data_IF_459249028382
#
_entry.id   IF_459249028382
#
_cell.length_a   1.000
_cell.length_b   1.000
_cell.length_c   1.000
_cell.angle_alpha   90.00
_cell.angle_beta   90.00
_cell.angle_gamma   90.00
#
_symmetry.space_group_name_H-M   'P 1'
#
loop_
_entity.id
_entity.type
_entity.pdbx_description
1 polymer ?
#
# COMPACT_ATOMS: atom_id res chain seq x y z
N UNK A 1 -35.63 1.15 33.43
CA UNK A 1 -34.79 2.37 33.11
C UNK A 1 -32.93 1.30 33.39
N UNK A 2 -32.60 0.68 32.12
CA UNK A 2 -31.47 -0.10 32.56
C UNK A 2 -30.44 0.94 32.39
N UNK A 3 -29.18 1.15 33.33
CA UNK A 3 -27.95 1.81 32.89
C UNK A 3 -26.98 0.50 32.09
N UNK A 4 -26.84 1.51 30.57
CA UNK A 4 -25.93 0.63 29.81
C UNK A 4 -24.66 0.99 30.21
N UNK A 5 -24.03 0.76 30.41
CA UNK A 5 -22.23 1.29 30.89
C UNK A 5 -21.28 0.40 29.50
N UNK A 6 -21.04 1.80 29.22
CA UNK A 6 -19.98 1.36 28.14
C UNK A 6 -19.56 0.41 27.18
N UNK A 7 -20.11 -0.62 27.42
CA UNK A 7 -19.94 -1.66 25.92
C UNK A 7 -21.34 -1.84 25.24
N UNK A 8 -22.66 -1.42 25.70
CA UNK A 8 -23.68 -1.65 25.71
C UNK A 8 -24.46 -3.37 26.62
N UNK A 9 -23.59 -3.64 26.68
CA UNK A 9 -23.55 -5.04 27.74
C UNK A 9 -23.57 -4.95 29.20
N UNK A 10 -24.89 -5.01 29.73
CA UNK A 10 -25.24 -5.13 31.30
C UNK A 10 -24.54 -6.41 32.12
N UNK A 11 -24.28 -6.18 33.56
CA UNK A 11 -23.85 -7.37 34.25
C UNK A 11 -24.68 -8.89 33.81
N UNK A 12 -25.94 -8.89 33.53
CA UNK A 12 -26.76 -10.00 33.22
C UNK A 12 -26.15 -10.66 31.31
N UNK A 13 -26.28 -9.55 30.58
CA UNK A 13 -25.60 -9.89 29.45
C UNK A 13 -24.09 -10.78 29.01
N UNK A 14 -23.32 -10.00 29.93
CA UNK A 14 -21.53 -10.60 30.45
C UNK A 14 -22.35 -12.13 31.23
N UNK A 15 -22.96 -12.54 31.96
CA UNK A 15 -22.89 -13.74 32.48
C UNK A 15 -23.71 -14.51 31.36
N UNK A 16 -25.00 -14.00 30.28
CA UNK A 16 -25.30 -15.10 29.67
C UNK A 16 -24.37 -15.07 28.52
N UNK A 17 -23.12 -14.15 27.80
CA UNK A 17 -22.16 -14.26 27.18
C UNK A 17 -21.01 -15.39 27.69
N UNK A 18 -20.90 -15.42 29.08
CA UNK A 18 -19.94 -16.45 29.46
C UNK A 18 -20.55 -17.56 29.36
N UNK A 19 -21.98 -17.93 29.28
CA UNK A 19 -22.55 -19.11 29.73
C UNK A 19 -22.56 -19.81 28.09
N UNK A 20 -22.68 -18.70 27.31
CA UNK A 20 -22.81 -19.28 25.52
C UNK A 20 -21.76 -19.50 25.10
N UNK A 21 -20.54 -19.19 25.80
CA UNK A 21 -18.98 -19.66 25.53
C UNK A 21 -18.35 -20.54 25.89
N UNK A 22 -19.03 -21.23 27.50
CA UNK A 22 -19.10 -22.49 27.86
C UNK A 22 -19.87 -23.52 27.37
N UNK A 23 -20.91 -23.20 26.57
CA UNK A 23 -21.41 -24.00 26.02
C UNK A 23 -20.88 -24.40 24.71
N UNK A 24 -20.52 -23.09 23.72
CA UNK A 24 -20.07 -23.25 22.39
C UNK A 24 -18.26 -23.88 22.70
N UNK A 25 -17.27 -23.66 23.64
CA UNK A 25 -16.18 -23.83 23.62
C UNK A 25 -15.57 -25.07 24.64
N UNK A 26 -16.65 -24.93 25.70
CA UNK A 26 -16.36 -25.80 27.05
C UNK A 26 -15.59 -25.15 27.77
N UNK A 27 -16.34 -25.79 29.54
CA UNK A 27 -15.85 -24.77 30.46
C UNK A 27 -13.92 -24.81 30.48
N UNK A 28 -13.47 -25.62 30.29
CA UNK A 28 -12.01 -26.17 30.17
C UNK A 28 -11.06 -24.98 28.43
N UNK A 29 -11.82 -24.67 27.54
CA UNK A 29 -11.24 -24.15 26.34
C UNK A 29 -11.13 -22.52 26.85
N UNK A 30 -12.09 -21.79 27.50
CA UNK A 30 -11.94 -20.35 27.46
C UNK A 30 -10.80 -20.19 28.65
N UNK A 31 -10.53 -20.63 29.79
CA UNK A 31 -9.39 -20.29 30.30
C UNK A 31 -8.11 -20.58 29.72
N UNK A 32 -8.06 -21.92 28.97
CA UNK A 32 -7.09 -21.70 28.16
C UNK A 32 -6.54 -21.10 27.17
N UNK A 33 -7.31 -20.26 26.47
CA UNK A 33 -7.46 -19.73 25.29
C UNK A 33 -7.27 -18.27 25.94
N UNK A 34 -7.96 -17.50 26.81
CA UNK A 34 -7.35 -16.51 27.53
C UNK A 34 -6.18 -16.49 28.42
N UNK A 35 -5.74 -17.02 28.69
CA UNK A 35 -4.48 -17.39 29.12
C UNK A 35 -3.11 -17.43 28.33
N UNK A 36 -3.83 -17.81 27.17
CA UNK A 36 -2.76 -17.45 25.86
C UNK A 36 -2.74 -16.10 25.16
N UNK A 37 -4.32 -15.21 24.60
CA UNK A 37 -4.19 -14.03 24.87
C UNK A 37 -3.48 -13.40 25.89
N UNK A 38 -3.71 -13.22 26.83
CA UNK A 38 -3.43 -13.03 28.15
C UNK A 38 -1.20 -12.85 27.82
N UNK A 39 -0.85 -13.34 27.28
CA UNK A 39 0.62 -13.86 27.06
C UNK A 39 1.10 -13.04 26.15
N UNK A 40 0.07 -13.17 24.82
CA UNK A 40 0.18 -12.19 24.05
C UNK A 40 0.49 -10.74 24.10
N UNK A 41 -0.64 -10.22 24.53
CA UNK A 41 -0.81 -8.98 25.22
C UNK A 41 -0.03 -8.46 25.99
N UNK A 42 0.18 -9.06 26.81
CA UNK A 42 2.14 -9.03 27.65
C UNK A 42 2.93 -8.69 26.66
N UNK A 43 3.18 -9.31 26.71
CA UNK A 43 4.25 -9.47 25.16
C UNK A 43 4.16 -8.32 24.54
N UNK A 44 3.13 -8.12 23.66
CA UNK A 44 3.00 -6.63 23.37
C UNK A 44 3.41 -5.53 23.85
N UNK A 45 2.62 -5.81 24.89
CA UNK A 45 2.82 -4.24 26.05
C UNK A 45 4.18 -4.27 26.57
N UNK A 46 4.93 -5.42 26.52
CA UNK A 46 6.26 -5.04 26.97
C UNK A 46 7.20 -4.54 25.90
N UNK A 47 7.21 -4.99 24.45
CA UNK A 47 7.87 -4.74 23.24
C UNK A 47 7.31 -3.02 22.77
N UNK A 48 6.23 -2.69 22.72
CA UNK A 48 5.61 -1.40 23.21
C UNK A 48 6.45 -0.23 24.20
N UNK A 49 6.24 -1.02 25.31
CA UNK A 49 6.91 -0.21 26.01
C UNK A 49 8.47 -0.05 25.87
N UNK A 50 9.51 -0.74 25.39
CA UNK A 50 10.84 -0.90 25.35
C UNK A 50 11.06 -0.06 24.19
N UNK A 51 10.68 -0.70 22.75
CA UNK A 51 10.63 0.15 21.69
C UNK A 51 10.23 2.00 21.91
N UNK A 52 9.09 2.19 23.10
CA UNK A 52 8.80 3.73 23.02
C UNK A 52 10.40 4.03 24.71
N UNK A 53 11.09 3.45 24.81
CA UNK A 53 11.84 3.63 25.92
C UNK A 53 13.13 3.58 24.73
N UNK A 54 13.53 3.02 23.87
CA UNK A 54 14.53 3.24 22.89
C UNK A 54 14.28 4.39 22.14
N UNK A 55 13.16 4.89 21.54
CA UNK A 55 13.23 5.89 20.81
C UNK A 55 13.31 7.51 21.55
N UNK A 56 12.66 6.81 22.62
CA UNK A 56 12.59 7.80 23.77
C UNK A 56 14.27 8.26 24.65
N UNK A 57 15.46 7.63 24.44
CA UNK A 57 16.82 7.48 24.81
C UNK A 57 17.51 7.74 23.48
N UNK A 58 17.23 7.14 22.54
CA UNK A 58 17.95 7.59 21.39
C UNK A 58 17.40 9.05 20.40
N UNK A 59 16.46 9.48 20.42
CA UNK A 59 15.78 10.48 19.96
C UNK A 59 15.44 11.71 20.37
N UNK A 60 15.68 12.07 21.92
CA UNK A 60 15.27 12.78 22.59
C UNK A 60 14.42 13.29 23.09
N UNK A 61 13.47 14.37 23.62
CA UNK A 61 12.40 14.97 23.83
C UNK A 61 11.40 15.28 22.97
N UNK A 62 12.00 15.51 21.50
CA UNK A 62 11.26 15.74 20.67
C UNK A 62 9.62 15.07 19.99
N UNK A 63 10.34 13.81 20.04
CA UNK A 63 9.18 12.42 20.10
C UNK A 63 8.19 12.88 21.95
N UNK A 64 8.14 13.39 22.64
CA UNK A 64 7.52 13.17 23.70
C UNK A 64 6.08 13.82 22.91
N UNK A 65 6.14 14.88 22.16
CA UNK A 65 4.23 15.64 21.82
C UNK A 65 3.72 14.64 20.61
N UNK A 66 4.54 13.73 20.61
CA UNK A 66 3.36 12.52 19.42
C UNK A 66 2.94 11.31 20.58
N UNK A 67 2.92 11.87 21.80
CA UNK A 67 2.40 11.30 22.91
C UNK A 67 0.76 10.67 23.16
N UNK A 68 0.34 9.86 22.55
CA UNK A 68 -0.88 9.22 23.28
C UNK A 68 -2.26 9.69 23.70
N UNK A 69 -2.43 10.94 23.89
CA UNK A 69 -3.54 11.26 24.54
C UNK A 69 -4.79 11.10 23.77
N UNK A 70 -4.69 11.60 22.69
CA UNK A 70 -6.08 11.99 21.47
C UNK A 70 -5.62 10.95 20.15
N UNK A 71 -4.73 9.87 20.36
CA UNK A 71 -4.52 9.27 18.88
C UNK A 71 -6.03 7.91 19.08
N UNK A 72 -6.51 8.29 18.49
CA UNK A 72 -7.85 7.99 17.45
C UNK A 72 -7.07 6.37 16.44
N UNK A 73 -6.91 5.98 16.53
CA UNK A 73 -6.45 4.93 15.69
C UNK A 73 -5.88 4.77 14.16
N UNK A 74 -7.31 5.55 13.35
CA UNK A 74 -7.62 6.32 12.57
C UNK A 74 -6.62 7.22 12.07
N UNK A 75 -6.54 8.59 13.25
CA UNK A 75 -6.01 9.16 12.71
C UNK A 75 -4.20 9.35 12.67
N UNK A 76 -4.07 8.39 13.52
CA UNK A 76 -2.30 8.14 13.88
C UNK A 76 -1.86 7.42 12.42
N UNK A 77 -2.88 6.27 11.99
CA UNK A 77 -2.35 5.52 10.91
C UNK A 77 -2.60 6.76 9.62
N UNK A 78 -3.35 7.27 9.76
CA UNK A 78 -3.73 8.36 8.83
C UNK A 78 -2.20 9.43 8.46
N UNK A 79 -1.85 9.87 9.61
CA UNK A 79 -0.85 10.92 9.82
C UNK A 79 0.29 10.37 9.49
N UNK A 80 0.71 9.20 9.83
CA UNK A 80 2.29 8.26 9.63
C UNK A 80 2.46 7.51 8.68
N UNK A 81 1.06 7.29 7.73
CA UNK A 81 0.74 6.65 6.63
C UNK A 81 0.36 7.99 5.63
N UNK A 82 -0.20 8.72 5.63
CA UNK A 82 -0.30 10.22 4.16
C UNK A 82 1.34 11.08 4.64
N UNK A 83 1.98 10.47 5.34
CA UNK A 83 2.94 11.32 5.85
C UNK A 83 4.29 10.99 4.63
N UNK A 84 4.32 9.89 4.99
CA UNK A 84 4.92 8.79 3.66
C UNK A 84 4.45 9.09 2.50
N UNK A 85 3.04 8.44 2.44
CA UNK A 85 2.03 8.17 1.11
C UNK A 85 1.80 9.92 0.21
N UNK A 86 1.81 10.58 1.05
CA UNK A 86 0.89 11.89 0.42
C UNK A 86 2.46 12.23 -0.88
N UNK A 87 3.70 12.53 -0.24
CA UNK A 87 4.67 12.23 -1.24
C UNK A 87 4.39 11.32 -2.33
N UNK A 88 4.48 10.23 -2.22
CA UNK A 88 4.39 8.75 -3.25
C UNK A 88 2.91 9.41 -4.25
N UNK A 89 2.18 9.81 -3.44
CA UNK A 89 0.56 9.53 -4.01
C UNK A 89 0.86 11.12 -5.25
N UNK A 90 1.49 12.23 -4.78
CA UNK A 90 1.59 13.54 -5.70
C UNK A 90 2.39 13.20 -6.91
N UNK A 91 3.74 12.39 -6.46
CA UNK A 91 4.52 11.68 -7.50
C UNK A 91 3.52 10.95 -8.85
N UNK A 92 2.68 9.93 -8.14
CA UNK A 92 1.97 9.15 -8.93
C UNK A 92 1.02 9.96 -9.37
N UNK A 93 0.40 10.94 -9.48
CA UNK A 93 -1.00 11.85 -9.83
C UNK A 93 -0.12 12.32 -10.72
N UNK A 94 0.98 13.33 -10.76
CA UNK A 94 2.02 14.13 -11.58
C UNK A 94 2.55 13.04 -12.83
N UNK A 95 2.80 11.66 -12.63
CA UNK A 95 2.93 10.43 -13.45
C UNK A 95 1.91 10.43 -14.56
N UNK A 96 0.65 9.56 -13.91
CA UNK A 96 -0.76 9.90 -14.19
C UNK A 96 -1.33 11.23 -15.29
N UNK A 97 -1.50 11.86 -14.34
CA UNK A 97 -1.76 13.39 -15.23
C UNK A 97 -0.98 13.66 -16.37
N UNK A 98 0.89 13.33 -16.69
CA UNK A 98 1.37 12.99 -17.74
C UNK A 98 1.02 12.51 -18.79
N UNK A 99 0.77 10.98 -18.25
CA UNK A 99 0.35 9.86 -19.11
C UNK A 99 -1.36 10.16 -19.48
N UNK A 100 -1.74 10.85 -18.95
CA UNK A 100 -3.06 11.39 -19.22
C UNK A 100 -3.33 12.45 -20.28
N UNK A 101 -2.28 13.34 -19.78
CA UNK A 101 -1.77 14.43 -21.05
C UNK A 101 -1.81 13.83 -22.73
N UNK A 102 -0.97 12.91 -22.56
CA UNK A 102 0.21 12.38 -23.17
C UNK A 102 -0.73 11.33 -24.17
N UNK A 103 -1.45 10.81 -23.32
CA UNK A 103 -2.86 9.93 -24.32
C UNK A 103 -3.81 10.80 -25.03
N UNK A 104 -4.26 11.61 -24.32
CA UNK A 104 -5.20 12.72 -24.87
C UNK A 104 -4.78 13.30 -25.78
N UNK A 105 -3.46 13.96 -26.11
CA UNK A 105 -2.89 14.45 -26.99
C UNK A 105 -2.73 13.65 -27.90
N UNK A 106 -2.14 12.59 -27.99
CA UNK A 106 -2.39 11.09 -29.25
C UNK A 106 -3.90 11.26 -29.74
N UNK A 107 -4.54 10.86 -29.09
CA UNK A 107 -6.26 10.82 -28.68
C UNK A 107 -6.27 11.94 -30.26
N UNK A 108 -5.90 13.31 -29.58
CA UNK A 108 -6.62 14.51 -30.28
C UNK A 108 -5.89 14.46 -32.00
N UNK A 109 -4.57 14.22 -31.67
CA UNK A 109 -3.63 14.17 -32.97
C UNK A 109 -4.40 12.91 -33.95
N UNK A 110 -4.93 11.63 -33.59
CA UNK A 110 -6.05 10.63 -34.46
C UNK A 110 -6.76 11.19 -34.76
N UNK A 111 -7.15 12.27 -34.08
CA UNK A 111 -8.80 12.77 -34.22
C UNK A 111 -8.47 13.90 -35.40
N UNK A 112 -6.98 14.64 -35.45
CA UNK A 112 -6.92 15.65 -35.95
C UNK A 112 -6.59 14.95 -37.33
N UNK A 113 -6.38 14.17 -37.48
CA UNK A 113 -5.33 13.19 -38.48
C UNK A 113 -6.00 12.81 -39.33
N UNK A 114 -7.47 11.83 -38.72
CA UNK A 114 -8.62 11.39 -39.30
C UNK A 114 -9.37 12.62 -39.97
N UNK A 115 -9.62 13.73 -39.04
CA UNK A 115 -10.38 15.15 -39.85
C UNK A 115 -9.78 15.62 -40.84
N UNK A 116 -8.57 15.40 -40.58
CA UNK A 116 -7.04 15.64 -41.83
C UNK A 116 -7.60 15.00 -43.17
N UNK A 117 -7.68 14.00 -43.35
CA UNK A 117 -8.00 12.96 -43.66
C UNK A 117 -9.05 13.04 -45.10
N UNK A 118 -10.05 14.41 -44.30
CA UNK A 118 -11.95 14.91 -44.96
C UNK A 118 -11.02 15.58 -45.96
N UNK A 119 -9.63 16.29 -45.63
CA UNK A 119 -9.19 17.69 -46.21
C UNK A 119 -8.39 17.48 -47.46
N UNK A 120 -8.70 17.75 -48.99
CA UNK A 120 -8.02 17.35 -49.52
C UNK A 120 -5.96 17.52 -50.10
N UNK A 121 -5.29 17.22 -50.41
CA UNK A 121 -3.54 17.12 -50.52
C UNK A 121 -3.30 18.21 -51.32
N UNK A 122 -2.47 18.93 -50.80
CA UNK A 122 -2.26 19.74 -51.39
C UNK A 122 -0.09 19.74 -50.77
N UNK A 123 0.74 19.73 -51.98
CA UNK A 123 1.76 20.11 -51.70
C UNK A 123 3.41 19.34 -51.31
N UNK A 124 4.13 18.88 -52.27
CA UNK A 124 5.30 18.91 -52.43
C UNK A 124 6.37 18.72 -51.20
N UNK A 125 7.58 17.75 -51.31
CA UNK A 125 8.66 17.40 -51.37
C UNK A 125 9.21 16.05 -51.85
N UNK A 126 10.21 15.76 -53.35
CA UNK A 126 11.53 16.57 -53.31
C UNK A 126 12.55 15.92 -52.46
N UNK A 127 13.60 15.65 -52.32
CA UNK A 127 13.71 14.54 -53.73
C UNK A 127 15.60 14.51 -53.45
N UNK A 128 15.95 13.29 -53.85
CA UNK A 128 16.95 12.81 -54.13
C UNK A 128 18.05 12.13 -53.22
N UNK A 129 18.86 11.28 -53.64
CA UNK A 129 20.10 10.63 -53.03
C UNK A 129 20.51 9.75 -52.06
N UNK A 130 19.69 8.28 -51.93
CA UNK A 130 20.85 7.24 -53.30
C UNK A 130 22.08 6.79 -52.95
N UNK A 131 22.20 5.32 -51.51
CA UNK A 131 23.10 4.41 -52.08
C UNK A 131 24.70 4.36 -51.73
N UNK A 132 25.69 3.38 -51.48
CA UNK A 132 25.14 2.27 -50.62
C UNK A 132 26.76 1.98 -49.78
N UNK A 133 27.00 0.58 -50.04
CA UNK A 133 26.17 -0.67 -50.39
C UNK A 133 27.13 -1.86 -48.69
N UNK A 134 26.33 -2.97 -48.61
CA UNK A 134 26.84 -4.18 -47.74
C UNK A 134 27.57 -4.16 -46.25
N UNK A 135 27.55 -5.27 -45.90
CA UNK A 135 26.84 -6.74 -46.11
C UNK A 135 26.52 -7.44 -44.64
N UNK A 136 25.76 -8.67 -44.91
CA UNK A 136 25.61 -9.33 -44.29
C UNK A 136 24.90 -9.27 -42.14
N UNK A 137 23.84 -9.68 -42.29
CA UNK A 137 23.13 -10.16 -41.67
C UNK A 137 23.57 -11.79 -41.45
N UNK A 138 24.16 -13.05 -40.51
CA UNK A 138 22.71 -13.70 -40.18
C UNK A 138 22.87 -13.65 -38.38
N UNK A 139 21.75 -13.35 -37.86
CA UNK A 139 21.71 -13.58 -36.50
C UNK A 139 21.52 -15.32 -35.82
N UNK A 140 21.15 -15.50 -34.24
CA UNK A 140 21.50 -14.92 -33.27
C UNK A 140 22.35 -15.83 -32.02
N UNK A 141 23.15 -15.30 -31.12
CA UNK A 141 23.01 -16.58 -30.26
C UNK A 141 22.89 -16.10 -28.93
N UNK A 142 21.72 -16.16 -28.30
CA UNK A 142 21.54 -15.57 -27.02
C UNK A 142 22.30 -16.89 -25.79
N UNK A 143 23.22 -15.78 -24.93
CA UNK A 143 23.01 -16.67 -24.06
C UNK A 143 22.36 -16.82 -22.54
N UNK A 144 22.04 -18.20 -22.83
CA UNK A 144 20.54 -18.15 -21.71
C UNK A 144 21.87 -18.67 -20.37
N UNK A 145 22.03 -18.17 -19.53
CA UNK A 145 22.70 -18.44 -18.33
C UNK A 145 22.26 -19.89 -17.77
N UNK A 146 22.59 -20.98 -17.59
CA UNK A 146 22.34 -21.93 -16.69
C UNK A 146 21.59 -21.48 -14.90
N UNK A 147 20.50 -21.92 -14.60
CA UNK A 147 20.37 -21.30 -13.63
C UNK A 147 20.99 -22.26 -12.51
N UNK A 148 20.81 -22.80 -11.53
CA UNK A 148 21.70 -23.43 -10.44
C UNK A 148 20.87 -23.89 -9.58
N UNK A 149 20.39 -25.13 -9.68
CA UNK A 149 19.10 -25.28 -8.89
C UNK A 149 19.66 -26.39 -7.29
N UNK A 150 21.39 -25.94 -7.15
CA UNK A 150 21.64 -27.00 -5.85
C UNK A 150 22.22 -25.74 -4.75
N UNK A 151 21.32 -25.04 -4.67
CA UNK A 151 21.65 -24.24 -3.21
C UNK A 151 20.71 -24.54 -2.47
N UNK A 152 20.82 -25.47 -1.36
CA UNK A 152 20.10 -25.89 -0.10
C UNK A 152 19.94 -24.78 1.17
#
# INVERSE_FOLDING_TARGET
>A
MIPHEIFGIGASELVLLLVLGVIMFGPEKLPEISRKAARVVHAVRLLVNQAMGSLREELGPEYKDLQLADLNPKTLVRKTLLADIEDDIDDIKRELDGVRADLTGAASDVNHELGAKNSPTAGSSSGAGAAAAAAAHPEPHQMVVPWDDEAT
#
